data_IF_928145257821
#
_entry.id   IF_928145257821
#
_cell.length_a   1.000
_cell.length_b   1.000
_cell.length_c   1.000
_cell.angle_alpha   90.00
_cell.angle_beta   90.00
_cell.angle_gamma   90.00
#
_symmetry.space_group_name_H-M   'P 1'
#
loop_
_entity.id
_entity.type
_entity.pdbx_description
1 polymer ?
#
# COMPACT_ATOMS: atom_id res chain seq x y z
N UNK A 1 1.72 -21.69 -13.77
CA UNK A 1 2.29 -20.45 -12.73
C UNK A 1 1.58 -19.62 -13.03
N UNK A 2 1.57 -19.10 -11.24
CA UNK A 2 0.48 -18.40 -10.81
C UNK A 2 0.64 -17.15 -11.18
N UNK A 3 0.29 -15.80 -11.40
CA UNK A 3 0.16 -14.45 -12.25
C UNK A 3 1.16 -13.96 -11.67
N UNK A 4 1.47 -14.05 -10.40
CA UNK A 4 2.57 -13.38 -9.47
C UNK A 4 3.61 -14.07 -10.01
N UNK A 5 4.21 -15.29 -10.02
CA UNK A 5 5.44 -15.21 -10.62
C UNK A 5 5.65 -14.87 -12.29
N UNK A 6 5.08 -14.88 -12.99
CA UNK A 6 4.84 -14.61 -14.15
C UNK A 6 5.60 -12.39 -14.16
N UNK A 7 5.19 -11.75 -13.32
CA UNK A 7 5.41 -10.44 -12.87
C UNK A 7 6.95 -10.17 -12.13
N UNK A 8 7.11 -11.79 -11.63
CA UNK A 8 8.67 -11.10 -10.80
C UNK A 8 9.56 -12.07 -11.17
N UNK A 9 9.36 -12.75 -12.26
CA UNK A 9 10.40 -13.59 -13.22
C UNK A 9 10.90 -12.96 -14.22
N UNK A 10 9.71 -12.43 -14.65
CA UNK A 10 10.01 -11.88 -16.24
C UNK A 10 9.72 -9.95 -16.34
N UNK A 11 9.53 -9.84 -14.90
CA UNK A 11 9.43 -7.87 -14.42
C UNK A 11 10.53 -7.13 -13.98
N UNK A 12 11.19 -8.17 -13.20
CA UNK A 12 12.33 -7.54 -12.75
C UNK A 12 13.65 -7.61 -13.21
N UNK A 13 14.40 -6.52 -13.72
CA UNK A 13 15.21 -5.94 -14.88
C UNK A 13 16.14 -5.68 -14.28
N UNK A 14 17.49 -6.38 -14.91
CA UNK A 14 18.57 -5.94 -14.93
C UNK A 14 19.04 -4.36 -14.17
N UNK A 15 18.12 -3.44 -15.02
CA UNK A 15 17.75 -2.02 -14.74
C UNK A 15 16.49 -1.44 -15.15
N UNK A 16 16.43 -0.07 -14.35
CA UNK A 16 14.74 0.09 -13.81
C UNK A 16 14.67 0.61 -15.62
N UNK A 17 15.14 0.98 -16.80
CA UNK A 17 15.20 0.85 -17.91
C UNK A 17 14.61 -0.03 -18.60
N UNK A 18 14.08 -1.39 -17.98
CA UNK A 18 13.17 -2.05 -18.62
C UNK A 18 11.96 -1.47 -18.74
N UNK A 19 11.24 -1.43 -19.58
CA UNK A 19 10.00 -1.00 -20.07
C UNK A 19 9.46 -1.80 -19.28
N UNK A 20 8.63 -1.46 -17.87
CA UNK A 20 8.06 -2.53 -17.40
C UNK A 20 7.00 -1.49 -18.12
N UNK A 21 6.14 -1.07 -19.00
CA UNK A 21 5.28 -0.86 -19.85
C UNK A 21 4.20 -2.31 -19.07
N UNK A 22 2.96 -1.96 -18.58
CA UNK A 22 2.44 -2.74 -18.25
C UNK A 22 2.01 -2.67 -19.99
N UNK A 23 1.56 -3.78 -20.69
CA UNK A 23 1.30 -3.80 -22.01
C UNK A 23 0.31 -3.05 -22.03
N UNK A 24 -0.14 -1.81 -23.05
CA UNK A 24 -1.12 -1.25 -23.32
C UNK A 24 -2.53 -1.59 -22.73
N UNK A 25 -2.26 -2.39 -21.64
CA UNK A 25 -3.75 -3.04 -21.21
C UNK A 25 -4.55 -1.38 -21.02
N UNK A 26 -5.57 -1.49 -20.90
CA UNK A 26 -6.86 -0.69 -21.07
C UNK A 26 -6.93 -1.50 -19.37
N UNK A 27 -7.06 -0.64 -18.60
CA UNK A 27 -7.69 -1.33 -17.38
C UNK A 27 -8.80 -2.08 -17.24
N UNK A 28 -7.87 -3.27 -17.55
CA UNK A 28 -8.41 -4.57 -17.51
C UNK A 28 -9.83 -4.47 -16.38
N UNK A 29 -11.50 -4.18 -16.49
CA UNK A 29 -11.97 -4.10 -15.83
C UNK A 29 -12.35 -5.77 -15.42
N UNK A 30 -11.96 -6.13 -14.02
CA UNK A 30 -11.80 -6.93 -13.29
C UNK A 30 -13.20 -7.61 -13.66
N UNK A 31 -13.50 -7.99 -14.13
CA UNK A 31 -15.11 -8.70 -13.89
C UNK A 31 -15.11 -9.38 -12.68
N UNK A 32 -16.07 -8.25 -12.06
CA UNK A 32 -16.23 -8.59 -10.71
C UNK A 32 -17.29 -9.09 -10.73
N UNK A 33 -17.53 -10.43 -11.20
CA UNK A 33 -18.83 -10.94 -11.01
C UNK A 33 -19.40 -10.95 -9.61
N UNK A 34 -18.99 -10.66 -8.41
CA UNK A 34 -19.28 -10.57 -6.86
C UNK A 34 -17.77 -10.40 -5.80
N UNK A 35 -17.96 -8.74 -6.33
CA UNK A 35 -16.84 -8.29 -5.35
C UNK A 35 -16.96 -8.83 -3.72
N UNK A 36 -16.27 -9.31 -3.00
CA UNK A 36 -16.33 -9.42 -1.49
C UNK A 36 -15.46 -8.14 -1.32
N UNK A 37 -17.01 -7.30 -0.57
CA UNK A 37 -16.28 -5.78 -0.03
C UNK A 37 -17.64 -5.92 1.59
N UNK A 38 -16.47 -4.98 2.00
CA UNK A 38 -17.51 -4.51 3.36
C UNK A 38 -17.43 -3.03 3.60
N UNK A 39 -17.77 -2.50 2.57
CA UNK A 39 -17.99 -1.21 2.28
C UNK A 39 -16.72 -0.43 2.38
N UNK A 40 -15.80 -0.93 2.47
CA UNK A 40 -14.84 0.30 1.78
C UNK A 40 -15.04 1.51 0.70
N UNK A 41 -14.22 1.96 0.64
CA UNK A 41 -14.09 3.26 -0.55
C UNK A 41 -14.57 4.62 -0.19
N UNK A 42 -14.78 5.90 -0.80
CA UNK A 42 -15.96 6.95 -0.52
C UNK A 42 -14.88 7.39 0.96
N UNK A 43 -13.90 7.45 1.07
CA UNK A 43 -13.14 7.87 2.54
C UNK A 43 -13.47 9.59 2.48
N UNK A 44 -14.00 9.73 3.51
CA UNK A 44 -13.65 11.63 4.05
C UNK A 44 -12.01 12.11 3.23
N UNK A 45 -12.55 13.38 2.87
CA UNK A 45 -11.63 14.31 2.01
C UNK A 45 -11.65 15.50 3.32
N UNK A 46 -10.76 16.15 3.66
CA UNK A 46 -11.08 16.95 4.78
C UNK A 46 -9.93 18.26 4.11
N UNK A 47 -10.78 19.51 3.89
CA UNK A 47 -10.33 20.53 3.74
C UNK A 47 -9.63 21.15 5.40
N UNK A 48 -8.50 21.51 5.05
CA UNK A 48 -7.60 22.17 6.35
C UNK A 48 -6.82 23.35 6.13
N UNK A 49 -7.73 24.67 6.09
CA UNK A 49 -6.80 25.70 6.07
C UNK A 49 -6.25 26.51 7.10
N UNK A 50 -6.43 25.37 8.42
CA UNK A 50 -5.36 26.50 9.35
C UNK A 50 -3.90 25.55 8.84
N UNK A 51 -3.83 24.60 9.18
CA UNK A 51 -2.69 23.37 7.86
C UNK A 51 -2.11 24.29 7.37
N UNK A 52 -2.97 24.54 5.98
CA UNK A 52 -2.64 25.62 4.82
C UNK A 52 -1.74 26.98 5.14
N UNK A 53 -2.19 27.72 5.88
CA UNK A 53 -1.65 28.94 6.40
C UNK A 53 -0.60 28.15 6.98
N UNK A 54 -0.28 27.51 8.11
CA UNK A 54 0.63 27.00 9.18
C UNK A 54 1.94 26.81 8.20
N UNK A 55 1.67 26.22 6.98
CA UNK A 55 2.69 25.75 5.96
C UNK A 55 3.07 26.70 5.12
N UNK A 56 2.01 27.58 4.66
CA UNK A 56 2.68 28.62 3.84
C UNK A 56 2.05 28.23 2.54
N UNK A 57 1.13 26.98 2.50
CA UNK A 57 0.63 26.73 0.81
C UNK A 57 -0.89 27.14 0.78
N UNK A 58 -1.14 27.16 -0.16
CA UNK A 58 -2.62 27.64 -0.73
C UNK A 58 -4.42 26.75 -0.16
N UNK A 59 -3.68 25.34 -0.56
CA UNK A 59 -4.54 24.43 0.67
C UNK A 59 -4.20 23.51 1.18
N UNK A 60 -4.50 22.58 1.57
CA UNK A 60 -4.35 21.17 2.58
C UNK A 60 -5.67 20.00 2.61
N UNK A 61 -5.45 19.26 2.04
CA UNK A 61 -6.59 18.22 2.04
C UNK A 61 -5.88 17.12 2.66
N UNK A 62 -6.87 16.87 3.34
CA UNK A 62 -6.66 15.41 4.19
C UNK A 62 -7.60 13.98 3.97
N UNK A 63 -6.60 13.01 3.14
CA UNK A 63 -7.66 11.43 2.38
C UNK A 63 -7.45 11.00 3.84
N UNK A 64 -8.87 10.82 4.16
CA UNK A 64 -8.99 9.97 5.65
C UNK A 64 -9.45 8.80 5.28
N UNK A 65 -8.68 7.60 4.94
CA UNK A 65 -8.26 6.34 4.58
C UNK A 65 -8.32 5.39 6.22
N UNK A 66 -8.56 6.00 7.12
CA UNK A 66 -8.87 5.53 8.33
C UNK A 66 -10.51 5.20 8.81
N UNK A 67 -11.20 5.68 7.40
CA UNK A 67 -12.49 5.80 7.54
C UNK A 67 -12.91 4.50 6.92
N UNK A 68 -11.76 3.38 6.21
CA UNK A 68 -12.70 1.88 5.75
C UNK A 68 -12.90 1.25 7.16
N UNK A 69 -13.08 0.20 6.51
CA UNK A 69 -13.95 -1.02 8.11
C UNK A 69 -12.94 -1.49 8.55
N UNK A 70 -11.95 -2.07 8.75
CA UNK A 70 -11.26 -2.10 9.66
C UNK A 70 -9.84 -0.94 9.81
N UNK A 71 -10.02 0.09 9.80
CA UNK A 71 -9.28 1.34 9.78
C UNK A 71 -8.26 1.94 9.22
N UNK A 72 -8.01 1.52 7.98
CA UNK A 72 -7.10 1.70 6.94
C UNK A 72 -7.28 1.53 5.10
N UNK A 73 -6.48 2.09 4.53
CA UNK A 73 -6.38 2.62 3.47
C UNK A 73 -6.00 0.46 2.63
N UNK A 74 -5.65 -0.11 3.67
CA UNK A 74 -5.48 -1.90 3.21
C UNK A 74 -6.74 -2.55 2.82
N UNK A 75 -8.12 -2.01 3.74
CA UNK A 75 -9.33 -2.59 2.72
C UNK A 75 -9.61 -2.38 1.50
N UNK A 76 -9.01 -1.69 0.13
CA UNK A 76 -9.56 -1.35 -0.82
C UNK A 76 -8.40 -2.22 -1.19
N UNK A 77 -7.02 -3.04 -0.96
CA UNK A 77 -6.60 -3.79 -1.25
C UNK A 77 -6.66 -4.91 -1.10
N UNK A 78 -7.13 -5.05 -0.23
CA UNK A 78 -7.66 -6.65 0.24
C UNK A 78 -9.23 -7.21 -0.07
N UNK A 79 -9.73 -6.14 -0.47
CA UNK A 79 -11.29 -6.38 -1.31
C UNK A 79 -11.11 -6.61 -2.58
N UNK A 80 -10.20 -6.46 -3.80
CA UNK A 80 -9.89 -6.85 -4.74
C UNK A 80 -8.89 -8.09 -5.19
N UNK A 81 -8.22 -8.42 -3.74
CA UNK A 81 -7.21 -9.24 -3.99
C UNK A 81 -8.26 -10.44 -3.92
N UNK A 82 -9.12 -10.48 -2.42
CA UNK A 82 -9.38 -11.36 -1.64
C UNK A 82 -10.78 -11.97 -3.15
N UNK A 83 -10.98 -10.79 -3.49
CA UNK A 83 -12.46 -11.04 -4.97
C UNK A 83 -11.44 -11.67 -5.82
N UNK A 84 -10.33 -11.59 -6.33
CA UNK A 84 -9.65 -12.42 -6.94
C UNK A 84 -9.61 -14.10 -7.10
N UNK A 85 -9.05 -13.90 -5.59
CA UNK A 85 -9.13 -14.96 -4.71
C UNK A 85 -9.84 -16.27 -5.44
N UNK A 86 -10.94 -15.77 -4.91
CA UNK A 86 -12.42 -16.74 -5.04
C UNK A 86 -12.43 -16.91 -6.12
N UNK A 87 -12.42 -16.09 -7.51
CA UNK A 87 -12.35 -16.04 -8.61
C UNK A 87 -11.20 -16.64 -9.20
N UNK A 88 -10.09 -17.19 -8.80
CA UNK A 88 -9.32 -18.18 -9.01
C UNK A 88 -9.87 -19.25 -8.36
N UNK A 89 -10.89 -19.67 -7.63
CA UNK A 89 -11.01 -20.82 -6.82
C UNK A 89 -10.04 -21.40 -5.56
N UNK A 90 -9.68 -20.52 -5.15
CA UNK A 90 -8.83 -20.40 -3.70
C UNK A 90 -9.63 -21.14 -2.91
N UNK A 91 -9.07 -21.63 -1.80
CA UNK A 91 -9.54 -22.00 -0.52
C UNK A 91 -9.14 -21.11 0.68
N UNK A 92 -7.89 -20.86 0.18
CA UNK A 92 -7.04 -20.64 1.50
C UNK A 92 -6.36 -19.21 0.49
N UNK A 93 -6.02 -17.90 1.65
CA UNK A 93 -4.93 -17.12 1.48
C UNK A 93 -3.88 -16.91 2.41
N UNK A 94 -2.43 -17.01 1.96
CA UNK A 94 -1.28 -16.92 2.95
C UNK A 94 -0.95 -15.24 2.71
N UNK A 95 -0.50 -14.92 3.88
CA UNK A 95 0.35 -13.19 3.75
C UNK A 95 1.37 -13.19 4.88
N UNK A 96 2.40 -12.24 4.62
CA UNK A 96 2.93 -11.57 5.19
C UNK A 96 3.05 -10.80 5.40
N UNK A 97 2.43 -10.56 7.06
CA UNK A 97 2.12 -9.27 7.34
C UNK A 97 1.64 -9.17 9.09
N UNK A 98 2.25 -8.08 9.75
CA UNK A 98 2.56 -7.44 11.10
C UNK A 98 1.75 -6.36 11.57
N UNK A 99 0.91 -5.91 10.55
CA UNK A 99 -0.09 -4.64 10.36
C UNK A 99 -1.16 -4.59 9.72
N UNK A 100 -1.03 -3.33 9.19
CA UNK A 100 -2.82 -3.13 8.73
C UNK A 100 -3.38 -4.10 7.22
N UNK A 101 -1.90 -4.23 6.81
CA UNK A 101 -2.45 -5.33 5.40
C UNK A 101 -2.93 -7.19 6.41
N UNK A 102 -2.17 -7.60 7.11
CA UNK A 102 -2.76 -8.54 7.92
C UNK A 102 -4.17 -8.50 8.64
N UNK A 103 -4.60 -7.22 8.82
CA UNK A 103 -5.67 -7.05 9.35
C UNK A 103 -7.00 -7.11 8.48
N UNK A 104 -7.10 -6.33 7.16
CA UNK A 104 -7.89 -6.30 6.59
C UNK A 104 -8.00 -7.57 5.59
N UNK A 105 -6.57 -8.49 5.41
CA UNK A 105 -6.90 -9.58 4.82
C UNK A 105 -7.62 -10.75 5.55
N UNK A 106 -7.20 -10.59 6.62
CA UNK A 106 -8.31 -11.11 7.85
C UNK A 106 -9.59 -10.97 7.70
N UNK A 107 -10.07 -10.17 7.47
CA UNK A 107 -11.40 -9.43 7.81
C UNK A 107 -12.01 -9.85 6.43
N UNK A 108 -11.45 -9.59 5.29
CA UNK A 108 -11.86 -9.84 3.82
C UNK A 108 -11.63 -11.49 3.52
N UNK A 109 -10.98 -12.15 3.92
CA UNK A 109 -10.76 -13.26 3.96
C UNK A 109 -12.02 -14.17 4.56
N UNK A 110 -11.77 -13.79 5.91
CA UNK A 110 -13.56 -14.06 6.60
C UNK A 110 -14.86 -14.21 6.26
N UNK A 111 -14.99 -12.82 5.39
CA UNK A 111 -16.19 -12.23 4.73
C UNK A 111 -16.29 -13.30 3.17
N UNK A 112 -15.16 -13.49 2.61
CA UNK A 112 -15.43 -14.62 2.00
C UNK A 112 -15.40 -16.12 1.93
N UNK A 113 -15.09 -16.61 3.04
CA UNK A 113 -15.23 -18.36 3.89
C UNK A 113 -13.56 -18.60 3.64
N UNK A 114 -12.65 -17.92 3.29
CA UNK A 114 -11.48 -18.28 3.05
C UNK A 114 -10.89 -19.23 3.98
N UNK A 115 -9.37 -19.69 4.31
CA UNK A 115 -9.15 -19.93 5.23
C UNK A 115 -7.70 -19.02 5.05
N UNK A 116 -6.97 -18.01 6.32
CA UNK A 116 -6.57 -17.08 6.03
C UNK A 116 -5.25 -17.42 7.18
N UNK A 117 -4.00 -17.47 6.46
CA UNK A 117 -2.79 -17.64 7.08
C UNK A 117 -2.24 -16.81 7.51
N UNK A 118 -1.24 -16.23 8.46
CA UNK A 118 -0.69 -15.12 8.37
C UNK A 118 0.66 -15.06 9.31
N UNK A 119 1.93 -14.84 8.28
CA UNK A 119 2.79 -14.88 9.25
C UNK A 119 3.35 -13.42 9.50
N UNK A 120 3.27 -13.20 10.86
CA UNK A 120 3.85 -12.06 11.70
C UNK A 120 5.08 -12.00 12.40
N UNK A 121 5.87 -10.93 12.27
CA UNK A 121 7.02 -10.56 12.86
C UNK A 121 6.97 -10.59 14.55
N UNK A 122 7.85 -10.75 15.40
CA UNK A 122 7.78 -10.12 16.96
C UNK A 122 7.22 -8.86 16.81
N UNK A 123 7.02 -8.03 16.05
CA UNK A 123 7.15 -6.43 16.34
C UNK A 123 5.97 -6.45 16.06
N UNK A 124 4.43 -7.53 15.78
CA UNK A 124 3.54 -7.48 15.40
C UNK A 124 3.19 -6.29 16.79
N UNK A 125 2.01 -5.07 16.39
CA UNK A 125 1.78 -5.24 17.45
C UNK A 125 0.33 -5.94 18.26
N UNK A 126 -0.41 -5.43 19.95
CA UNK A 126 -1.25 -6.99 20.48
C UNK A 126 -2.19 -6.01 19.42
N UNK A 127 -2.79 -4.62 19.10
CA UNK A 127 -4.07 -4.89 18.38
C UNK A 127 -4.01 -5.00 17.21
N UNK A 128 -2.96 -5.27 16.71
CA UNK A 128 -3.16 -5.76 14.76
C UNK A 128 -2.72 -7.26 15.37
N UNK A 129 -2.42 -8.21 16.13
CA UNK A 129 -2.82 -9.41 16.31
C UNK A 129 -3.93 -9.73 16.81
N UNK A 130 -4.50 -9.19 18.06
CA UNK A 130 -5.73 -9.54 18.56
C UNK A 130 -7.14 -9.20 17.38
N UNK A 131 -6.89 -8.39 16.18
CA UNK A 131 -8.14 -8.05 15.24
C UNK A 131 -7.57 -9.25 14.53
N UNK A 132 -6.66 -9.83 13.82
CA UNK A 132 -6.34 -10.72 12.98
C UNK A 132 -6.91 -12.04 13.89
N UNK A 133 -6.92 -12.24 14.91
CA UNK A 133 -7.30 -13.04 15.70
C UNK A 133 -9.05 -13.12 15.27
N UNK A 134 -9.48 -12.24 15.47
CA UNK A 134 -11.12 -11.88 16.30
C UNK A 134 -11.58 -12.54 14.82
N UNK A 135 -10.89 -12.34 13.68
CA UNK A 135 -11.30 -12.50 12.35
C UNK A 135 -11.13 -13.96 11.72
N UNK A 136 -10.21 -14.43 12.62
CA UNK A 136 -10.13 -15.93 12.66
C UNK A 136 -9.09 -16.66 11.91
N UNK A 137 -7.83 -15.85 11.51
CA UNK A 137 -6.70 -15.47 10.97
C UNK A 137 -5.99 -16.73 11.84
N UNK A 138 -4.76 -17.55 11.31
CA UNK A 138 -4.46 -18.46 11.67
C UNK A 138 -2.90 -17.68 11.85
N UNK A 139 -2.22 -17.32 13.27
CA UNK A 139 -0.99 -16.96 13.38
C UNK A 139 -0.05 -17.73 12.97
N UNK A 140 1.23 -17.19 12.52
CA UNK A 140 2.38 -18.13 12.41
C UNK A 140 3.67 -17.09 12.36
N UNK A 141 4.43 -16.88 13.66
CA UNK A 141 5.53 -16.17 14.64
C UNK A 141 6.73 -16.69 13.82
N UNK A 142 7.51 -15.97 13.34
CA UNK A 142 8.75 -15.94 12.86
C UNK A 142 9.56 -15.06 13.30
N UNK A 143 11.26 -15.00 13.09
CA UNK A 143 12.23 -14.30 13.95
C UNK A 143 12.36 -12.88 13.23
N UNK A 144 12.17 -12.71 12.05
CA UNK A 144 12.41 -11.39 11.72
C UNK A 144 10.82 -11.17 10.22
N UNK A 145 11.42 -9.84 10.05
CA UNK A 145 10.23 -9.65 8.27
C UNK A 145 10.42 -10.49 7.24
N UNK A 146 11.79 -11.25 6.88
CA UNK A 146 12.09 -11.42 5.88
C UNK A 146 11.72 -13.23 6.05
N UNK A 147 12.10 -13.29 7.71
CA UNK A 147 11.87 -15.35 7.78
C UNK A 147 10.67 -15.32 7.22
N UNK A 148 9.61 -14.87 6.99
CA UNK A 148 8.04 -14.88 7.01
C UNK A 148 8.17 -15.39 5.72
N UNK A 149 8.84 -14.94 3.92
CA UNK A 149 8.34 -15.28 3.04
C UNK A 149 8.66 -16.42 2.54
N UNK A 150 9.82 -17.39 2.74
CA UNK A 150 9.89 -18.35 3.08
C UNK A 150 8.41 -19.57 2.76
N UNK A 151 7.93 -19.50 4.08
CA UNK A 151 6.64 -20.07 5.08
C UNK A 151 5.70 -19.39 4.09
N UNK A 152 5.68 -18.47 3.69
CA UNK A 152 4.17 -18.29 2.32
C UNK A 152 4.75 -18.77 0.74
N UNK A 153 5.69 -18.45 0.74
CA UNK A 153 6.29 -18.88 -0.50
C UNK A 153 5.81 -20.74 -0.34
N UNK A 154 5.86 -21.74 0.17
CA UNK A 154 5.75 -22.69 0.87
C UNK A 154 4.02 -22.82 0.63
N UNK A 155 3.36 -22.18 1.70
CA UNK A 155 2.14 -22.04 1.57
C UNK A 155 1.39 -22.44 0.07
N UNK A 156 1.82 -21.01 -0.88
CA UNK A 156 1.27 -20.95 -2.01
C UNK A 156 1.72 -21.61 -3.16
N UNK A 157 3.25 -22.37 -2.65
CA UNK A 157 3.69 -23.19 -4.41
C UNK A 157 3.28 -24.76 -3.91
N UNK A 158 3.18 -25.24 -2.25
CA UNK A 158 3.04 -26.50 -2.35
C UNK A 158 1.36 -26.99 -1.63
N UNK A 159 1.02 -26.01 -1.22
CA UNK A 159 -0.29 -26.25 -0.42
C UNK A 159 -1.43 -24.82 -1.26
N UNK A 160 -1.20 -24.45 -2.75
CA UNK A 160 -1.86 -23.94 -3.53
C UNK A 160 -2.83 -22.27 -2.81
N UNK A 161 -2.02 -21.85 -1.65
CA UNK A 161 -3.01 -20.75 -1.54
C UNK A 161 -2.26 -19.69 -2.29
N UNK A 162 -3.68 -18.73 -2.50
CA UNK A 162 -3.76 -17.66 -3.01
C UNK A 162 -2.58 -16.38 -2.10
N UNK A 163 -1.80 -15.92 -2.80
CA UNK A 163 -0.57 -14.96 -2.04
C UNK A 163 -1.41 -13.37 -1.52
N UNK A 164 -1.84 -12.99 -0.74
CA UNK A 164 -1.99 -11.87 -0.01
C UNK A 164 -1.03 -11.21 0.10
N UNK A 165 0.55 -11.23 -0.21
CA UNK A 165 1.50 -10.11 0.04
C UNK A 165 2.91 -10.80 -0.35
N UNK A 166 3.86 -9.60 -0.81
CA UNK A 166 4.78 -10.11 -1.10
C UNK A 166 5.31 -11.21 -0.35
N UNK A 167 5.93 -12.34 -1.31
CA UNK A 167 7.30 -13.25 -0.43
C UNK A 167 7.84 -13.74 -1.38
N UNK A 168 8.11 -13.05 -2.59
CA UNK A 168 10.10 -13.26 -3.06
C UNK A 168 10.34 -12.03 -2.91
N UNK A 169 11.82 -12.18 -3.18
CA UNK A 169 13.59 -11.66 -2.92
C UNK A 169 13.91 -11.36 -4.00
N UNK A 170 14.50 -10.71 -5.16
CA UNK A 170 13.79 -8.96 -4.98
C UNK A 170 12.68 -8.62 -4.82
N UNK A 171 12.11 -7.71 -3.91
CA UNK A 171 10.66 -7.79 -4.04
C UNK A 171 10.13 -6.58 -5.03
N UNK A 172 9.72 -7.24 -6.06
CA UNK A 172 9.27 -6.30 -7.17
C UNK A 172 8.26 -5.07 -6.89
N UNK A 173 7.34 -5.59 -5.66
CA UNK A 173 5.77 -5.17 -5.15
C UNK A 173 4.87 -5.99 -4.40
N UNK A 174 3.51 -5.13 -4.64
CA UNK A 174 2.40 -6.31 -4.21
C UNK A 174 1.84 -6.70 -5.27
N UNK A 175 0.92 -8.07 -5.24
CA UNK A 175 -0.23 -8.60 -6.11
C UNK A 175 -0.81 -7.33 -7.05
N UNK A 176 -0.71 -7.27 -8.45
CA UNK A 176 -1.31 -5.89 -9.12
C UNK A 176 -2.61 -6.16 -9.24
N UNK A 177 -3.61 -7.10 -8.96
CA UNK A 177 -4.81 -6.62 -8.52
C UNK A 177 -4.98 -6.33 -7.14
N UNK A 178 -3.97 -6.23 -6.21
CA UNK A 178 -4.43 -5.35 -4.83
C UNK A 178 -4.22 -3.96 -5.21
N UNK A 179 -3.23 -3.90 -5.91
CA UNK A 179 -2.93 -2.60 -6.33
C UNK A 179 -4.01 -2.05 -6.94
N UNK A 180 -4.99 -2.58 -8.25
CA UNK A 180 -5.98 -1.71 -8.46
C UNK A 180 -7.30 -1.46 -7.38
N UNK A 181 -7.29 -2.09 -6.03
CA UNK A 181 -7.56 -1.56 -5.26
C UNK A 181 -7.20 0.25 -4.76
N UNK A 182 -5.86 0.08 -5.17
CA UNK A 182 -5.91 1.91 -4.64
C UNK A 182 -6.50 2.61 -5.30
N UNK A 183 -6.60 2.50 -6.90
CA UNK A 183 -6.84 3.58 -7.95
C UNK A 183 -7.93 4.21 -7.67
N UNK A 184 -9.09 4.11 -7.43
CA UNK A 184 -10.40 4.96 -6.93
C UNK A 184 -9.83 5.94 -5.83
N UNK A 185 -8.64 5.81 -5.15
CA UNK A 185 -8.12 7.09 -4.44
C UNK A 185 -8.25 8.21 -5.25
N UNK A 186 -7.32 8.19 -6.44
CA UNK A 186 -7.26 8.86 -7.44
C UNK A 186 -8.45 10.03 -8.13
N UNK A 187 -9.63 9.26 -8.37
CA UNK A 187 -10.85 9.57 -8.62
C UNK A 187 -11.96 10.23 -7.84
N UNK A 188 -11.60 9.63 -6.16
CA UNK A 188 -12.19 10.41 -5.11
C UNK A 188 -11.22 11.77 -5.10
N UNK A 189 -10.21 12.11 -5.08
CA UNK A 189 -9.71 12.98 -4.57
C UNK A 189 -10.13 13.94 -5.97
N UNK A 190 -10.25 13.65 -6.90
CA UNK A 190 -10.74 14.10 -8.18
C UNK A 190 -12.04 15.42 -7.77
N UNK A 191 -13.17 14.54 -7.45
CA UNK A 191 -13.94 14.61 -6.95
C UNK A 191 -14.37 15.61 -5.44
N UNK A 192 -13.59 15.16 -5.15
CA UNK A 192 -14.09 15.48 -3.32
C UNK A 192 -12.83 17.16 -3.39
N UNK A 193 -11.82 17.35 -4.01
CA UNK A 193 -11.19 18.62 -3.88
C UNK A 193 -11.49 19.72 -4.51
N UNK A 194 -12.19 20.98 -4.38
CA UNK A 194 -11.91 21.78 -5.18
C UNK A 194 -11.07 21.71 -5.99
N UNK A 195 -10.34 21.77 -6.09
CA UNK A 195 -9.30 22.23 -7.05
C UNK A 195 -8.04 21.03 -7.22
N UNK A 196 -7.65 20.30 -8.23
CA UNK A 196 -6.85 19.05 -8.57
C UNK A 196 -5.33 19.63 -7.59
N UNK A 197 -4.91 18.32 -7.24
CA UNK A 197 -3.95 18.84 -6.38
C UNK A 197 -2.64 18.56 -6.86
N UNK A 198 -1.47 19.53 -7.03
CA UNK A 198 -0.20 19.59 -7.55
C UNK A 198 0.85 18.66 -7.04
N UNK A 199 0.81 18.42 -5.65
CA UNK A 199 1.18 17.32 -5.11
C UNK A 199 0.20 16.55 -4.12
N UNK A 200 0.94 15.13 -3.91
CA UNK A 200 0.37 14.27 -3.06
C UNK A 200 1.25 13.55 -1.85
N UNK A 201 1.40 13.60 -1.07
CA UNK A 201 2.20 12.85 -0.16
C UNK A 201 1.73 12.01 0.40
N UNK A 202 2.53 11.00 0.49
CA UNK A 202 2.16 9.36 0.98
C UNK A 202 2.83 8.40 1.45
N UNK A 203 2.75 8.19 2.96
CA UNK A 203 3.23 7.26 3.97
C UNK A 203 3.31 6.10 3.85
N UNK A 204 4.90 5.96 2.82
CA UNK A 204 5.40 4.66 2.45
C UNK A 204 6.01 3.78 2.54
N UNK A 205 5.32 2.13 2.96
CA UNK A 205 6.33 0.93 3.04
C UNK A 205 7.09 0.50 1.98
N UNK A 206 6.43 -0.45 1.49
CA UNK A 206 6.85 -0.88 0.09
C UNK A 206 5.98 -0.40 -1.16
N UNK A 207 5.32 0.55 -0.83
CA UNK A 207 5.16 1.73 -2.37
C UNK A 207 3.89 1.33 -2.77
N UNK A 208 2.92 0.20 -2.39
CA UNK A 208 2.18 -0.20 -2.99
C UNK A 208 0.78 0.62 -3.28
N UNK A 209 0.50 1.49 -1.84
CA UNK A 209 -0.40 2.83 -1.93
C UNK A 209 -0.23 3.69 -3.30
N UNK A 210 0.92 3.94 -3.06
CA UNK A 210 1.67 5.31 -3.28
C UNK A 210 1.76 4.85 -5.00
N UNK A 211 1.83 3.27 -5.64
CA UNK A 211 1.61 2.87 -6.86
C UNK A 211 0.43 2.81 -7.32
N UNK A 212 -0.48 2.55 -6.88
CA UNK A 212 -1.81 1.81 -7.13
C UNK A 212 -2.83 3.91 -7.45
N UNK A 213 -2.61 4.49 -6.53
CA UNK A 213 -2.62 6.36 -6.55
C UNK A 213 -1.95 6.84 -8.02
N UNK A 214 -0.57 6.51 -8.35
CA UNK A 214 0.07 6.68 -9.46
C UNK A 214 -0.61 6.63 -10.96
N UNK A 215 -1.10 4.79 -10.52
CA UNK A 215 -1.73 4.38 -12.24
C UNK A 215 -3.28 4.74 -12.13
N UNK A 216 -3.78 5.40 -10.94
CA UNK A 216 -5.46 6.02 -10.36
C UNK A 216 -4.97 7.13 -11.79
N UNK A 217 -4.09 8.16 -11.28
CA UNK A 217 -3.94 9.37 -11.83
C UNK A 217 -3.95 9.19 -13.27
N UNK A 218 -2.90 8.12 -13.78
CA UNK A 218 -2.59 8.12 -14.85
C UNK A 218 -3.82 7.82 -15.76
N UNK A 219 -4.95 6.58 -15.32
CA UNK A 219 -5.91 6.33 -15.89
C UNK A 219 -6.58 7.64 -16.23
N UNK A 220 -7.07 8.44 -15.49
CA UNK A 220 -7.85 9.97 -15.26
C UNK A 220 -6.75 10.65 -16.54
N UNK A 221 -5.14 10.92 -16.68
CA UNK A 221 -4.65 11.37 -17.77
C UNK A 221 -5.48 10.94 -18.86
N UNK A 222 -4.90 9.59 -18.91
CA UNK A 222 -5.50 8.77 -20.19
C UNK A 222 -6.89 8.98 -21.03
N UNK A 223 -8.02 9.10 -20.03
CA UNK A 223 -9.02 9.74 -19.93
C UNK A 223 -9.30 10.72 -20.41
N UNK A 224 -8.43 11.93 -20.66
CA UNK A 224 -8.88 13.14 -20.89
C UNK A 224 -9.44 13.91 -19.50
N UNK A 225 -9.78 13.34 -18.70
CA UNK A 225 -10.55 14.12 -17.43
C UNK A 225 -9.43 14.76 -16.21
N UNK A 226 -7.99 15.44 -16.76
CA UNK A 226 -7.22 15.72 -16.48
C UNK A 226 -5.71 16.14 -16.98
N UNK A 227 -5.65 17.42 -17.12
CA UNK A 227 -4.47 18.14 -18.09
C UNK A 227 -3.08 17.64 -17.33
N UNK A 228 -2.87 16.87 -16.46
CA UNK A 228 -1.39 16.93 -15.98
C UNK A 228 -1.75 15.70 -14.80
N UNK A 229 -0.34 15.25 -14.57
CA UNK A 229 -0.60 14.28 -13.41
C UNK A 229 -0.01 15.47 -12.03
N UNK A 230 -0.21 14.59 -10.98
CA UNK A 230 0.14 15.37 -9.68
C UNK A 230 1.44 14.82 -9.36
N UNK A 231 2.48 15.74 -8.37
CA UNK A 231 3.46 14.50 -8.03
C UNK A 231 3.42 14.36 -6.90
N UNK A 232 3.72 13.20 -6.87
CA UNK A 232 3.60 11.75 -6.04
C UNK A 232 4.95 11.90 -5.03
N UNK A 233 4.74 12.28 -3.70
CA UNK A 233 5.33 12.05 -2.56
C UNK A 233 5.95 10.83 -1.54
N UNK A 234 6.74 10.08 -1.53
CA UNK A 234 6.60 9.29 -0.90
C UNK A 234 7.37 9.65 0.70
N UNK A 235 6.52 9.74 1.53
CA UNK A 235 7.20 9.74 2.91
C UNK A 235 7.66 8.32 3.65
N UNK A 236 8.93 8.38 4.22
CA UNK A 236 9.46 7.20 5.36
C UNK A 236 10.76 7.52 5.90
N UNK A 237 11.31 6.58 7.09
CA UNK A 237 11.13 6.83 8.46
C UNK A 237 12.46 6.74 8.50
N UNK A 238 13.24 6.34 7.07
CA UNK A 238 15.16 6.70 6.63
C UNK A 238 14.97 6.65 5.39
N UNK A 239 15.89 6.81 4.74
CA UNK A 239 16.22 7.29 3.26
C UNK A 239 16.50 5.92 2.20
N UNK A 240 15.53 5.47 2.47
CA UNK A 240 15.23 3.91 1.52
C UNK A 240 14.81 3.74 0.02
N UNK A 241 14.23 4.70 -0.59
CA UNK A 241 14.08 4.79 -1.63
C UNK A 241 15.08 6.04 -2.33
N UNK A 242 15.02 7.01 -1.50
CA UNK A 242 16.21 8.02 -2.10
C UNK A 242 17.79 6.95 -2.68
N UNK A 243 18.07 6.28 -1.13
CA UNK A 243 18.80 5.24 -1.55
C UNK A 243 18.45 4.25 -3.12
N UNK A 244 17.66 3.84 -3.24
CA UNK A 244 17.28 2.97 -4.30
C UNK A 244 17.46 3.37 -5.84
N UNK A 245 16.60 4.85 -5.63
CA UNK A 245 16.44 6.03 -6.56
C UNK A 245 17.87 6.20 -7.05
N UNK A 246 18.78 6.69 -6.25
CA UNK A 246 20.06 7.38 -6.79
C UNK A 246 21.25 5.75 -7.16
N UNK A 247 20.76 4.37 -6.49
CA UNK A 247 21.88 3.46 -6.89
C UNK A 247 20.97 2.70 -8.51
N UNK A 248 19.29 3.30 -8.86
CA UNK A 248 18.77 2.58 -9.66
C UNK A 248 18.54 1.41 -9.75
N UNK A 249 18.19 0.70 -8.58
CA UNK A 249 18.22 -0.56 -8.08
C UNK A 249 17.21 -0.74 -6.29
N UNK A 250 16.35 -1.35 -6.69
CA UNK A 250 15.23 -1.93 -5.24
C UNK A 250 15.98 -3.05 -4.54
N UNK A 251 17.30 -4.00 -5.11
CA UNK A 251 17.59 -4.91 -4.25
C UNK A 251 17.94 -4.87 -3.07
N UNK A 252 18.72 -3.50 -2.51
CA UNK A 252 19.47 -3.37 -1.14
C UNK A 252 18.18 -3.04 -0.32
N UNK A 253 18.88 -3.28 1.46
CA UNK A 253 17.97 -3.47 2.09
C UNK A 253 18.39 -2.85 3.41
N UNK A 254 17.92 -1.60 3.44
CA UNK A 254 18.20 -0.34 4.58
C UNK A 254 17.27 -0.35 5.66
N UNK A 255 17.01 -0.71 6.65
CA UNK A 255 16.49 -1.27 7.74
C UNK A 255 17.13 -0.36 8.81
N UNK A 256 16.24 0.30 9.91
CA UNK A 256 16.59 1.34 10.92
C UNK A 256 15.59 1.20 12.28
N UNK A 257 15.79 1.60 13.38
CA UNK A 257 14.62 1.00 14.01
C UNK A 257 14.29 2.62 13.90
N UNK A 258 12.57 2.46 14.09
CA UNK A 258 11.13 3.97 13.95
C UNK A 258 10.11 3.14 14.58
N UNK A 259 9.81 4.09 15.33
CA UNK A 259 8.29 3.74 16.10
C UNK A 259 7.38 4.18 15.05
N UNK A 260 7.60 4.68 13.51
CA UNK A 260 6.41 4.30 12.43
C UNK A 260 6.41 3.21 12.30
N UNK A 261 6.10 2.15 12.72
CA UNK A 261 6.11 0.51 12.41
C UNK A 261 5.10 0.57 11.09
N UNK A 262 4.34 1.02 10.74
CA UNK A 262 3.83 0.75 9.93
C UNK A 262 4.49 0.79 8.00
N UNK A 263 5.06 1.85 8.19
CA UNK A 263 6.08 2.15 7.21
C UNK A 263 7.74 1.89 7.33
N UNK A 264 8.10 0.94 8.54
CA UNK A 264 9.11 0.38 8.93
C UNK A 264 9.43 -0.55 7.76
N UNK A 265 9.93 -0.61 6.73
CA UNK A 265 9.81 -2.04 5.55
C UNK A 265 11.42 -1.86 5.33
N UNK A 266 12.64 -2.57 5.32
CA UNK A 266 13.55 -2.17 5.29
C UNK A 266 14.23 -1.96 3.50
N UNK A 267 13.16 -2.76 2.80
CA UNK A 267 13.15 -3.25 1.02
C UNK A 267 12.38 -2.31 0.50
N UNK A 268 12.83 -1.95 -0.47
CA UNK A 268 12.29 -0.97 -1.63
C UNK A 268 11.59 -1.67 -2.63
N UNK A 269 10.71 -1.07 -3.67
CA UNK A 269 10.23 -1.80 -4.64
C UNK A 269 10.12 -1.27 -5.96
N UNK A 270 10.30 -1.89 -6.80
CA UNK A 270 10.31 -1.84 -8.28
C UNK A 270 8.71 -0.41 -8.29
N UNK A 271 7.75 -0.78 -7.96
CA UNK A 271 6.77 -0.52 -7.76
C UNK A 271 6.60 1.04 -7.40
N UNK A 272 6.93 1.26 -6.20
CA UNK A 272 7.57 2.63 -5.32
C UNK A 272 8.54 3.35 -6.22
N UNK A 273 9.38 3.05 -6.61
CA UNK A 273 10.53 3.61 -7.89
C UNK A 273 9.91 4.29 -8.79
N UNK A 274 9.05 3.41 -9.62
CA UNK A 274 8.30 3.60 -10.68
C UNK A 274 7.52 4.98 -10.50
N UNK A 275 6.79 4.78 -9.36
CA UNK A 275 5.83 5.56 -9.02
C UNK A 275 6.19 7.16 -8.91
N UNK A 276 7.43 7.06 -8.16
CA UNK A 276 7.95 8.77 -8.30
C UNK A 276 8.96 8.94 -9.32
N UNK A 277 9.58 8.45 -10.48
CA UNK A 277 9.74 8.44 -11.21
C UNK A 277 8.64 9.35 -12.49
N UNK A 278 7.58 8.14 -12.46
CA UNK A 278 6.56 8.59 -13.59
C UNK A 278 5.32 9.89 -12.95
N UNK A 279 5.82 9.92 -11.77
CA UNK A 279 4.82 11.34 -11.49
C UNK A 279 5.86 12.62 -10.99
N UNK A 280 7.38 12.50 -11.03
CA UNK A 280 7.99 13.47 -11.07
C UNK A 280 8.21 13.96 -9.29
N UNK A 281 7.55 12.58 -8.24
CA UNK A 281 7.86 13.12 -7.25
C UNK A 281 8.84 12.64 -6.74
N UNK A 282 9.37 12.67 -5.35
CA UNK A 282 10.39 12.19 -4.61
C UNK A 282 10.36 11.64 -3.37
N UNK A 283 11.26 10.95 -2.67
CA UNK A 283 10.85 10.18 -1.61
C UNK A 283 11.97 11.34 -0.67
N UNK A 284 11.36 11.47 0.66
CA UNK A 284 11.24 12.37 1.54
C UNK A 284 11.01 11.09 2.95
N UNK A 285 12.69 11.67 3.83
CA UNK A 285 12.35 10.79 5.07
C UNK A 285 12.31 11.93 6.30
N UNK A 286 11.57 11.02 6.98
CA UNK A 286 10.61 11.95 8.36
C UNK A 286 11.08 11.05 9.83
N UNK A 287 11.93 12.00 10.66
CA UNK A 287 12.44 11.09 11.79
C UNK A 287 10.72 11.06 12.94
N UNK A 288 11.24 10.11 13.82
CA UNK A 288 9.96 9.90 14.46
C UNK A 288 9.66 10.81 15.32
N UNK A 289 10.09 12.30 15.78
CA UNK A 289 10.02 13.07 16.44
C UNK A 289 9.69 14.33 15.75
N UNK A 290 9.69 14.08 14.27
CA UNK A 290 8.69 14.99 13.16
C UNK A 290 7.56 14.67 12.95
N UNK A 291 7.51 13.29 12.66
CA UNK A 291 6.18 12.37 12.74
C UNK A 291 5.15 12.30 13.89
N UNK A 292 5.80 12.85 15.46
CA UNK A 292 5.03 13.09 16.14
C UNK A 292 4.71 14.20 17.02
N UNK A 293 5.29 15.49 16.33
CA UNK A 293 4.81 16.86 16.23
C UNK A 293 3.48 16.92 15.01
N UNK A 294 3.88 16.28 14.24
CA UNK A 294 2.44 16.45 13.09
C UNK A 294 1.45 15.44 13.54
N UNK A 295 1.70 14.63 14.32
CA UNK A 295 0.83 14.29 14.80
C UNK A 295 -0.22 14.52 16.14
N UNK A 296 1.15 15.56 16.78
CA UNK A 296 -0.24 15.98 17.85
C UNK A 296 -0.83 17.61 17.01
N UNK A 297 -0.12 17.69 16.27
CA UNK A 297 -0.85 19.04 15.28
C UNK A 297 -2.16 18.55 14.52
N UNK A 298 -2.71 17.55 14.34
CA UNK A 298 -3.62 17.11 13.63
C UNK A 298 -4.49 16.44 15.14
N UNK A 299 -3.84 15.85 15.88
CA UNK A 299 -4.68 15.71 17.29
C UNK A 299 -5.29 16.93 17.96
N UNK A 300 -4.79 17.76 17.70
CA UNK A 300 -4.92 19.56 18.44
C UNK A 300 -5.82 20.04 17.28
N UNK A 301 -6.73 19.63 16.17
CA UNK A 301 -7.67 19.78 15.28
C UNK A 301 -8.88 18.40 15.14
N UNK A 302 -8.62 17.37 16.34
CA UNK A 302 -9.44 16.12 15.94
C UNK A 302 -9.29 15.43 15.76
N UNK A 303 -8.35 15.63 14.58
CA UNK A 303 -7.56 14.52 13.63
C UNK A 303 -6.89 13.17 14.40
N UNK A 304 -7.27 11.70 14.64
CA UNK A 304 -7.07 11.03 15.03
C UNK A 304 -6.29 10.47 14.08
N UNK A 305 -4.55 9.88 13.43
CA UNK A 305 -4.15 9.06 13.09
C UNK A 305 -2.91 8.45 13.61
N UNK A 306 -2.24 7.68 12.61
CA UNK A 306 -1.22 6.99 13.63
C UNK A 306 -0.34 7.60 13.10
N UNK A 307 0.95 6.86 13.64
CA UNK A 307 2.14 8.00 13.43
C UNK A 307 2.75 7.97 12.13
N UNK A 308 2.92 6.86 11.72
CA UNK A 308 3.32 6.48 10.32
C UNK A 308 2.68 7.47 9.02
N UNK A 309 1.28 7.62 9.35
CA UNK A 309 0.27 8.37 8.80
C UNK A 309 0.32 9.85 8.64
N UNK A 310 0.75 10.28 9.92
CA UNK A 310 1.11 11.55 10.48
C UNK A 310 2.07 12.17 9.92
N UNK A 311 3.48 11.08 9.25
CA UNK A 311 4.60 11.63 8.59
C UNK A 311 4.54 12.32 7.67
N UNK A 312 3.15 12.47 6.24
CA UNK A 312 3.18 12.70 5.27
C UNK A 312 2.57 14.69 5.87
N UNK A 313 2.33 15.16 7.28
CA UNK A 313 2.16 16.71 7.57
C UNK A 313 3.75 17.02 7.60
#
# INVERSE_FOLDING_TARGET
>A
MDEYNLLTVHSYPASLACEYEPADTQPMPLPVLAPITLGEDRTPCLDEPSLAHAHGVAQVWLKCESGNPTGSHKDRMAAQLVSRAVLAGAKRLAAASSGNAGVALAAYGAAAGLRVDIAIAPTCPPRQRAAMEHFGARLHSFADSLARWPYVATLCRDEGAFAGTNYLNPPVGTHPYGVEGYKPIAAELAAQCDNLPTDIIVPTARGDLLWGICLGWQALLRRGAIARLPRLHAVEPYPRLAHALAAGDARGVWEQPTAQYSIAGGTATLQSMQALVRSGGQAVDVADEQAARARAALGALGIAAELSSAAAL
#
